data_IF_276487354110
#
_entry.id   IF_276487354110
#
_cell.length_a   1.000
_cell.length_b   1.000
_cell.length_c   1.000
_cell.angle_alpha   90.00
_cell.angle_beta   90.00
_cell.angle_gamma   90.00
#
_symmetry.space_group_name_H-M   'P 1'
#
loop_
_entity.id
_entity.type
_entity.pdbx_description
1 polymer ?
#
# COMPACT_ATOMS: atom_id res chain seq x y z
N UNK A 1 -14.61 1.08 -10.92
CA UNK A 1 -14.49 -0.05 -11.65
C UNK A 1 -12.97 -0.37 -11.28
N UNK A 2 -12.53 -1.57 -10.91
CA UNK A 2 -11.10 -2.31 -10.36
C UNK A 2 -10.51 -2.85 -12.40
N UNK A 3 -8.83 -2.17 -12.50
CA UNK A 3 -8.88 -3.08 -13.13
C UNK A 3 -7.65 -3.91 -13.64
N UNK A 4 -8.00 -5.01 -14.22
CA UNK A 4 -7.25 -6.38 -14.01
C UNK A 4 -5.71 -6.05 -13.41
N UNK A 5 -4.83 -4.92 -14.10
CA UNK A 5 -3.46 -5.09 -13.41
C UNK A 5 -3.21 -4.59 -12.09
N UNK A 6 -4.64 -3.88 -11.81
CA UNK A 6 -4.32 -3.52 -10.32
C UNK A 6 -4.63 -4.57 -9.67
N UNK A 7 -5.63 -5.27 -9.86
CA UNK A 7 -6.19 -6.33 -8.45
C UNK A 7 -4.49 -7.49 -9.08
N UNK A 8 -4.05 -7.70 -10.19
CA UNK A 8 -2.84 -8.51 -10.13
C UNK A 8 -1.90 -8.00 -9.47
N UNK A 9 -1.62 -6.86 -9.07
CA UNK A 9 -0.56 -6.20 -8.22
C UNK A 9 -0.66 -5.90 -6.89
N UNK A 10 -2.34 -6.19 -6.24
CA UNK A 10 -2.66 -6.11 -4.92
C UNK A 10 -2.19 -7.49 -4.29
N UNK A 11 -2.69 -8.41 -4.88
CA UNK A 11 -2.87 -10.08 -4.82
C UNK A 11 -1.73 -10.78 -4.25
N UNK A 12 -0.60 -10.00 -4.36
CA UNK A 12 0.61 -10.92 -3.09
C UNK A 12 0.22 -9.89 -2.05
N UNK A 13 -0.07 -8.75 -1.79
CA UNK A 13 -0.37 -8.33 -0.22
C UNK A 13 -1.37 -8.92 0.54
N UNK A 14 -2.87 -9.33 -0.46
CA UNK A 14 -3.74 -9.80 -0.23
C UNK A 14 -3.64 -10.76 0.64
N UNK A 15 -2.42 -11.95 -0.09
CA UNK A 15 -2.66 -13.29 0.68
C UNK A 15 -0.89 -13.18 1.41
N UNK A 16 -0.65 -12.25 1.80
CA UNK A 16 0.62 -11.92 2.63
C UNK A 16 0.04 -11.24 4.34
N UNK A 17 -0.63 -10.57 3.58
CA UNK A 17 -1.30 -10.17 5.16
C UNK A 17 -2.92 -9.78 4.92
N UNK A 18 -3.79 -10.59 5.99
CA UNK A 18 -4.85 -10.78 6.31
C UNK A 18 -5.27 -8.90 6.67
N UNK A 19 -6.73 -8.92 6.20
CA UNK A 19 -7.37 -7.62 6.35
C UNK A 19 -6.55 -6.68 5.43
N UNK A 20 -6.33 -6.64 3.99
CA UNK A 20 -5.64 -5.76 3.40
C UNK A 20 -6.33 -4.85 2.66
N UNK A 21 -6.33 -3.68 3.04
CA UNK A 21 -7.11 -2.63 2.19
C UNK A 21 -7.03 -1.32 3.37
N UNK A 22 -7.67 -0.13 2.68
CA UNK A 22 -8.25 0.82 3.54
C UNK A 22 -8.35 0.87 4.65
N UNK A 23 -8.31 -0.14 5.97
CA UNK A 23 -8.67 -0.09 6.87
C UNK A 23 -9.78 0.72 7.41
N UNK A 24 -11.10 1.06 6.41
CA UNK A 24 -12.13 1.15 6.70
C UNK A 24 -13.11 0.26 7.22
N UNK A 25 -12.91 -0.89 6.71
CA UNK A 25 -13.46 -2.50 7.02
C UNK A 25 -12.96 -2.71 8.51
N UNK A 26 -12.19 -2.66 9.00
CA UNK A 26 -11.73 -2.93 10.28
C UNK A 26 -11.77 -1.51 11.31
N UNK A 27 -12.29 -0.71 10.80
CA UNK A 27 -12.67 0.18 12.23
C UNK A 27 -11.36 1.24 12.65
N UNK A 28 -10.40 0.86 12.00
CA UNK A 28 -9.10 1.65 12.36
C UNK A 28 -9.32 3.14 11.73
N UNK A 29 -9.62 4.06 12.74
CA UNK A 29 -9.41 5.46 12.72
C UNK A 29 -7.76 6.14 11.80
N UNK A 30 -8.08 6.84 11.25
CA UNK A 30 -6.73 7.46 10.89
C UNK A 30 -5.83 6.74 9.55
N UNK A 31 -6.58 5.90 8.78
CA UNK A 31 -6.37 4.75 7.88
C UNK A 31 -6.90 5.99 6.45
N UNK A 32 -6.11 6.14 5.48
CA UNK A 32 -6.55 6.53 4.03
C UNK A 32 -5.93 7.24 3.31
N UNK A 33 -6.25 8.18 2.63
CA UNK A 33 -5.38 9.29 1.86
C UNK A 33 -5.33 10.39 2.61
N UNK A 34 -3.96 11.02 2.90
CA UNK A 34 -3.84 12.37 3.81
C UNK A 34 -4.00 13.32 2.93
N UNK A 35 -3.93 12.89 1.39
CA UNK A 35 -3.47 13.96 0.83
C UNK A 35 -4.33 13.81 -0.68
N UNK A 36 -4.74 14.49 -1.57
CA UNK A 36 -5.91 13.99 -2.99
C UNK A 36 -5.53 15.38 -3.92
N UNK A 37 -5.08 15.39 -4.82
CA UNK A 37 -5.07 16.52 -5.69
C UNK A 37 -5.64 16.14 -6.84
N UNK A 38 -5.82 16.97 -7.96
CA UNK A 38 -6.13 16.53 -9.42
C UNK A 38 -5.95 18.13 -10.03
N UNK A 39 -5.54 17.68 -11.56
CA UNK A 39 -4.78 18.67 -12.51
C UNK A 39 -4.90 18.21 -13.78
N UNK A 40 -5.74 18.82 -14.57
CA UNK A 40 -6.24 18.29 -16.00
C UNK A 40 -6.58 16.66 -16.01
N UNK A 41 -5.47 15.88 -16.52
CA UNK A 41 -5.50 14.44 -17.00
C UNK A 41 -4.98 13.92 -15.81
N UNK A 42 -4.23 14.12 -14.39
CA UNK A 42 -3.33 13.63 -13.42
C UNK A 42 -4.55 13.90 -12.09
N UNK A 43 -4.37 12.91 -11.45
CA UNK A 43 -4.73 12.83 -10.22
C UNK A 43 -3.78 11.86 -9.37
N UNK A 44 -3.56 12.64 -8.33
CA UNK A 44 -2.71 12.06 -7.28
C UNK A 44 -3.21 11.73 -5.78
N UNK A 45 -2.86 11.01 -5.24
CA UNK A 45 -3.28 10.53 -3.68
C UNK A 45 -1.86 9.76 -3.32
N UNK A 46 -1.88 10.69 -1.52
CA UNK A 46 -0.96 10.25 -1.13
C UNK A 46 -1.50 10.10 0.28
N UNK A 47 -0.98 8.83 1.28
CA UNK A 47 -1.42 8.88 2.49
C UNK A 47 0.07 7.91 3.17
N UNK A 48 -0.01 8.21 4.61
CA UNK A 48 1.01 8.18 5.68
C UNK A 48 0.07 6.55 6.18
N UNK A 49 -0.84 6.68 6.12
CA UNK A 49 -1.75 5.01 6.90
C UNK A 49 -2.33 4.28 5.29
N UNK A 50 -2.17 4.20 4.30
CA UNK A 50 -3.09 4.79 3.30
C UNK A 50 -3.74 2.69 3.38
N UNK A 51 -3.00 2.30 3.68
CA UNK A 51 -3.28 0.59 3.79
C UNK A 51 -2.97 -0.15 5.37
N UNK A 52 -3.72 -0.97 5.28
CA UNK A 52 -3.24 -1.88 6.80
C UNK A 52 -3.36 -3.08 6.62
N UNK A 53 -2.67 -3.70 7.19
CA UNK A 53 -3.27 -5.36 7.09
C UNK A 53 -2.60 -6.25 8.39
N UNK A 54 -2.81 -7.46 8.60
CA UNK A 54 -2.12 -8.73 9.63
C UNK A 54 -1.08 -9.64 8.89
N UNK A 55 0.50 -9.32 9.52
CA UNK A 55 1.35 -10.27 8.36
C UNK A 55 0.98 -11.93 9.24
N UNK A 56 0.30 -12.96 8.04
CA UNK A 56 -0.51 -14.00 8.20
C UNK A 56 0.36 -14.98 7.33
N UNK A 57 0.90 -14.20 6.50
CA UNK A 57 2.40 -15.49 5.45
C UNK A 57 3.50 -14.37 5.03
N UNK A 58 4.86 -15.33 4.81
CA UNK A 58 5.69 -14.65 4.97
C UNK A 58 5.85 -13.93 4.05
N UNK A 59 6.55 -12.45 4.30
CA UNK A 59 7.26 -11.38 2.70
C UNK A 59 8.70 -11.15 2.83
N UNK A 60 9.00 -10.95 2.13
CA UNK A 60 10.60 -11.19 1.71
C UNK A 60 11.22 -11.77 2.38
N UNK A 61 10.90 -13.15 2.71
CA UNK A 61 12.33 -14.18 3.64
C UNK A 61 11.39 -14.12 5.26
N UNK A 62 10.59 -13.12 5.51
CA UNK A 62 10.05 -12.92 7.12
C UNK A 62 9.17 -13.29 7.35
N UNK A 63 9.28 -14.47 8.26
CA UNK A 63 8.27 -15.16 8.79
C UNK A 63 7.49 -14.69 9.38
N UNK A 64 6.20 -15.02 9.34
CA UNK A 64 4.46 -14.63 10.02
C UNK A 64 4.65 -13.79 11.70
N UNK A 65 4.77 -12.59 11.44
CA UNK A 65 5.08 -11.91 13.00
C UNK A 65 3.52 -11.88 13.64
N UNK A 66 2.53 -12.01 13.11
CA UNK A 66 1.12 -11.66 13.25
C UNK A 66 0.65 -10.16 13.57
N UNK A 67 1.79 -9.35 13.41
CA UNK A 67 2.14 -8.10 13.53
C UNK A 67 0.51 -6.92 12.95
N UNK A 68 0.26 -6.23 12.98
CA UNK A 68 -0.58 -5.32 11.88
C UNK A 68 0.10 -4.08 11.94
N UNK A 69 0.15 -3.85 10.15
CA UNK A 69 0.94 -3.05 9.59
C UNK A 69 0.74 -1.98 8.86
N UNK A 70 1.03 -0.94 8.81
CA UNK A 70 0.32 0.27 7.64
C UNK A 70 1.45 -0.04 6.86
N UNK A 71 0.90 0.61 5.64
CA UNK A 71 1.78 1.23 4.40
C UNK A 71 1.48 2.14 3.70
N UNK A 72 2.88 3.31 3.71
CA UNK A 72 2.81 4.53 3.16
C UNK A 72 3.04 4.18 1.47
N UNK A 73 2.16 5.27 1.01
CA UNK A 73 1.56 5.05 -0.18
C UNK A 73 1.32 6.50 -1.27
N UNK A 74 2.07 6.45 -2.15
CA UNK A 74 1.73 7.91 -3.08
C UNK A 74 1.43 7.38 -4.38
N UNK A 75 0.59 7.74 -4.72
CA UNK A 75 -0.21 7.07 -6.18
C UNK A 75 -0.08 8.61 -7.45
N UNK A 76 0.24 8.14 -8.66
CA UNK A 76 -0.38 9.42 -9.15
C UNK A 76 -0.96 8.48 -10.64
N UNK A 77 -1.58 8.88 -11.60
CA UNK A 77 -2.69 8.32 -12.16
C UNK A 77 -2.60 9.45 -13.69
N UNK A 78 -2.51 9.26 -14.90
CA UNK A 78 -2.83 9.82 -15.93
C UNK A 78 -3.81 8.76 -16.70
N UNK A 79 -5.41 9.83 -16.89
CA UNK A 79 -6.41 9.79 -17.47
C UNK A 79 -6.35 10.15 -18.68
N UNK A 80 -7.22 9.59 -19.40
CA UNK A 80 -7.83 9.97 -20.89
C UNK A 80 -9.37 9.48 -21.46
N UNK A 81 -10.27 9.68 -22.01
CA UNK A 81 -11.51 9.42 -21.95
C UNK A 81 -12.44 8.69 -21.21
N UNK A 82 -12.07 9.10 -19.62
CA UNK A 82 -12.63 8.51 -18.93
C UNK A 82 -11.88 6.99 -18.27
N UNK A 83 -11.25 6.74 -18.68
CA UNK A 83 -9.83 5.71 -18.33
C UNK A 83 -8.67 6.20 -17.60
N UNK A 84 -8.05 5.00 -16.62
CA UNK A 84 -6.66 5.35 -16.34
C UNK A 84 -6.00 4.73 -17.47
N UNK A 85 -4.42 5.21 -17.57
CA UNK A 85 -4.09 5.28 -18.94
C UNK A 85 -2.45 4.56 -18.18
N UNK A 86 -2.01 5.42 -17.14
CA UNK A 86 -0.69 5.28 -16.46
C UNK A 86 -1.05 4.99 -14.86
N UNK A 87 -0.32 4.44 -14.26
CA UNK A 87 -0.28 5.02 -12.43
C UNK A 87 1.20 4.56 -12.48
N UNK A 88 1.66 5.84 -11.72
CA UNK A 88 2.97 5.57 -11.11
C UNK A 88 2.88 5.28 -9.27
N UNK A 89 3.29 4.64 -8.97
CA UNK A 89 2.95 3.85 -7.73
C UNK A 89 4.63 3.93 -6.70
N UNK A 90 4.68 4.55 -5.41
CA UNK A 90 5.20 4.31 -4.31
C UNK A 90 5.10 4.21 -3.27
N UNK A 91 5.43 2.90 -3.35
CA UNK A 91 5.64 2.26 -2.28
C UNK A 91 6.27 2.46 -0.98
N UNK A 92 6.36 2.63 0.44
CA UNK A 92 7.34 2.63 1.54
C UNK A 92 7.54 1.35 2.17
N UNK A 93 8.45 0.63 1.44
CA UNK A 93 8.59 -1.12 1.98
C UNK A 93 9.65 -0.53 2.64
N UNK A 94 10.46 -0.05 2.94
CA UNK A 94 11.19 0.24 4.36
C UNK A 94 10.95 0.15 5.43
N UNK A 95 9.96 0.94 5.64
CA UNK A 95 8.71 1.16 6.26
C UNK A 95 7.84 0.06 6.95
N UNK A 96 7.62 -0.46 5.59
CA UNK A 96 6.94 -1.90 5.96
C UNK A 96 7.35 -2.91 7.09
N UNK A 97 9.09 -3.05 6.14
CA UNK A 97 9.62 -4.43 6.67
C UNK A 97 10.38 -4.03 8.34
N UNK A 98 10.06 -2.42 8.29
CA UNK A 98 10.35 -2.31 9.50
C UNK A 98 9.48 -2.73 10.76
N UNK A 99 8.04 -2.67 10.97
CA UNK A 99 7.06 -2.82 11.20
C UNK A 99 7.15 -4.46 11.71
N UNK A 100 7.80 -5.18 10.36
CA UNK A 100 8.36 -6.22 10.84
C UNK A 100 9.11 -6.83 11.40
N UNK A 101 9.90 -6.03 12.60
CA UNK A 101 11.35 -6.17 12.88
C UNK A 101 12.22 -5.88 12.41
N UNK A 102 12.41 -5.81 11.24
CA UNK A 102 13.36 -5.83 10.11
C UNK A 102 14.23 -4.25 9.87
N UNK A 103 15.07 -3.98 10.30
CA UNK A 103 15.66 -2.82 10.01
C UNK A 103 17.15 -2.65 9.09
N UNK A 104 16.48 -2.82 7.91
CA UNK A 104 17.24 -2.82 6.28
C UNK A 104 18.50 -1.83 6.46
N UNK A 105 18.36 -0.59 7.21
CA UNK A 105 19.54 0.14 6.73
C UNK A 105 20.55 -0.22 8.15
N UNK A 106 19.96 -0.92 8.74
CA UNK A 106 21.17 -1.35 10.14
C UNK A 106 22.00 -2.31 9.63
N UNK A 107 21.27 -3.05 9.07
CA UNK A 107 21.80 -4.63 8.59
C UNK A 107 23.03 -4.31 7.45
N UNK A 108 22.80 -3.06 6.82
CA UNK A 108 23.62 -2.56 5.63
C UNK A 108 24.93 -1.69 6.20
N UNK A 109 24.49 -1.54 7.42
CA UNK A 109 25.97 -1.24 8.01
C UNK A 109 27.24 -2.64 8.91
#
# INVERSE_FOLDING_TARGET
MRVKAFDEFQRPFEKTFSGWGDGKEDGISGVGADCKAGDGDYAFLHGWKMITGVHVNPFLGIEPTGNRVFMRDCDWWRCSNGKIIENWCMLDTLHLVKQLGVNVIEELN
#
